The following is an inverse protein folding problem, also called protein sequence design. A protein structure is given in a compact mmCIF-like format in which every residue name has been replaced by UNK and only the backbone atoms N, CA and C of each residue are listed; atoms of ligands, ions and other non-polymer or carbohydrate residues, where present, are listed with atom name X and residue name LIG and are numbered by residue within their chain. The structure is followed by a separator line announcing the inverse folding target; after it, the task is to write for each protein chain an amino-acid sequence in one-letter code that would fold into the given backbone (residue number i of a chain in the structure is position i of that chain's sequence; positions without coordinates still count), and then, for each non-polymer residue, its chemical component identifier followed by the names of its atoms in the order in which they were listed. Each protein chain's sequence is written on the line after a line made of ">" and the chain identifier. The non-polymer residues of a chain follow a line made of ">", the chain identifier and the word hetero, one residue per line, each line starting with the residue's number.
data_IF_025085217423
#
_entry.id   IF_025085217423
#
_cell.length_a   1.000
_cell.length_b   1.000
_cell.length_c   1.000
_cell.angle_alpha   90.00
_cell.angle_beta   90.00
_cell.angle_gamma   90.00
#
_symmetry.space_group_name_H-M   'P 1'
#
loop_
_entity.id
_entity.type
_entity.pdbx_description
1 polymer ?
#
# COMPACT_ATOMS: atom_id res chain seq x y z
N UNK A 1 -5.05 -5.67 -19.64
CA UNK A 1 -4.07 -5.78 -17.96
C UNK A 1 -4.24 -4.96 -16.83
N UNK A 2 -3.81 -5.55 -16.00
CA UNK A 2 -4.24 -5.51 -14.40
C UNK A 2 -3.36 -5.79 -13.42
N UNK A 3 -2.66 -4.69 -12.68
CA UNK A 3 -2.25 -5.10 -11.76
C UNK A 3 -2.73 -5.97 -10.80
N UNK A 4 -2.12 -7.15 -10.35
CA UNK A 4 -2.90 -7.87 -9.37
C UNK A 4 -2.08 -8.12 -8.59
N UNK A 5 -0.60 -7.59 -8.35
CA UNK A 5 0.37 -7.58 -7.02
C UNK A 5 0.77 -6.20 -7.07
N UNK A 6 0.44 -5.73 -5.65
CA UNK A 6 1.53 -4.70 -5.10
C UNK A 6 2.16 -5.06 -3.97
N UNK A 7 3.47 -4.40 -3.67
CA UNK A 7 4.33 -4.97 -2.88
C UNK A 7 3.30 -4.14 -1.58
N UNK A 8 3.23 -3.40 -1.77
CA UNK A 8 2.33 -2.48 -0.42
C UNK A 8 1.29 -3.01 0.09
N UNK A 9 0.61 -3.93 -0.79
CA UNK A 9 -1.08 -4.34 -0.28
C UNK A 9 -0.52 -5.92 0.68
N UNK A 10 0.04 -5.10 1.96
CA UNK A 10 0.62 -5.95 2.87
C UNK A 10 -0.67 -6.96 3.28
N UNK A 11 -2.00 -6.88 3.81
CA UNK A 11 -3.11 -7.04 3.75
C UNK A 11 -3.12 -8.00 3.13
N UNK A 12 -2.57 -8.81 2.02
CA UNK A 12 -3.16 -9.72 0.87
C UNK A 12 -3.98 -10.01 0.60
N UNK A 13 -5.44 -9.52 0.47
CA UNK A 13 -6.66 -9.79 -0.14
C UNK A 13 -6.91 -9.27 -0.97
N UNK A 14 -6.76 -8.09 -0.91
CA UNK A 14 -6.68 -6.91 -2.47
C UNK A 14 -5.60 -7.33 -3.24
N UNK A 15 -4.55 -7.90 -3.10
CA UNK A 15 -3.66 -8.86 -4.33
C UNK A 15 -4.45 -9.78 -4.69
N UNK A 16 -4.76 -10.44 -3.47
CA UNK A 16 -5.97 -12.01 -4.22
C UNK A 16 -7.38 -11.62 -4.68
N UNK A 17 -7.90 -11.02 -4.24
CA UNK A 17 -9.18 -10.29 -4.96
C UNK A 17 -8.87 -9.75 -6.88
N UNK A 18 -7.51 -8.98 -6.80
CA UNK A 18 -7.06 -8.35 -8.27
C UNK A 18 -7.12 -9.71 -8.90
N UNK A 19 -6.34 -10.70 -8.67
CA UNK A 19 -5.87 -11.63 -8.99
C UNK A 19 -7.54 -12.80 -9.32
N UNK A 20 -8.33 -12.92 -8.95
CA UNK A 20 -9.51 -13.30 -9.12
C UNK A 20 -9.90 -12.88 -10.20
N UNK A 21 -10.25 -11.63 -10.75
CA UNK A 21 -11.02 -10.28 -11.24
C UNK A 21 -10.01 -10.42 -12.42
N UNK A 22 -8.89 -10.87 -12.47
CA UNK A 22 -7.82 -10.53 -13.71
C UNK A 22 -8.39 -11.96 -14.69
N UNK A 23 -8.50 -13.42 -13.59
CA UNK A 23 -8.96 -14.55 -14.66
C UNK A 23 -9.90 -14.48 -15.11
N UNK A 24 -10.97 -14.65 -14.06
CA UNK A 24 -12.56 -14.29 -14.33
C UNK A 24 -13.05 -13.37 -15.79
N UNK A 25 -11.75 -12.36 -15.83
CA UNK A 25 -11.83 -11.43 -17.27
C UNK A 25 -10.34 -11.49 -18.04
N UNK A 26 -10.22 -12.75 -18.44
CA UNK A 26 -8.58 -13.02 -19.05
C UNK A 26 -7.89 -11.95 -19.18
N UNK A 27 -7.75 -11.26 -18.20
CA UNK A 27 -6.91 -10.21 -18.24
C UNK A 27 -5.60 -10.31 -17.70
N UNK A 28 -4.25 -10.37 -18.48
CA UNK A 28 -2.65 -10.04 -17.97
C UNK A 28 -2.81 -9.49 -16.98
N UNK A 29 -1.91 -10.50 -16.54
CA UNK A 29 -1.43 -10.12 -14.48
C UNK A 29 -0.13 -9.30 -15.08
N UNK A 30 -0.14 -8.25 -14.30
CA UNK A 30 1.15 -7.71 -13.91
C UNK A 30 1.46 -7.02 -12.59
N UNK A 31 2.51 -7.00 -12.35
CA UNK A 31 2.89 -6.34 -10.72
C UNK A 31 3.91 -5.59 -10.33
N UNK A 32 3.79 -4.85 -9.49
CA UNK A 32 3.73 -3.60 -9.26
C UNK A 32 5.14 -3.74 -7.56
N UNK A 33 5.94 -2.93 -7.81
CA UNK A 33 6.36 -2.81 -6.43
C UNK A 33 6.16 -1.51 -5.75
N UNK A 34 5.73 -0.46 -6.65
CA UNK A 34 5.10 0.80 -6.54
C UNK A 34 6.37 1.21 -5.02
N UNK A 35 7.47 1.58 -5.74
CA UNK A 35 8.75 2.09 -4.77
C UNK A 35 8.51 2.95 -4.52
N UNK A 36 9.21 3.50 -3.70
CA UNK A 36 8.95 5.22 -2.92
C UNK A 36 10.28 5.06 -2.19
N UNK A 37 10.52 3.82 -1.33
CA UNK A 37 12.19 3.74 -0.87
C UNK A 37 13.40 2.73 -1.72
N UNK A 38 14.21 3.13 -2.02
CA UNK A 38 15.13 2.12 -2.83
C UNK A 38 15.69 0.80 -2.64
N UNK A 39 15.13 0.52 -0.89
CA UNK A 39 15.46 -0.91 -0.78
C UNK A 39 14.01 -1.70 -1.23
N UNK A 40 12.80 -0.90 -1.35
CA UNK A 40 11.51 -1.87 -2.55
C UNK A 40 11.82 -1.91 -4.08
N UNK A 41 12.89 -1.25 -4.47
CA UNK A 41 13.50 -1.13 -5.70
C UNK A 41 13.52 -2.27 -6.30
N UNK A 42 12.91 -2.96 -7.49
CA UNK A 42 12.82 -4.12 -8.04
C UNK A 42 12.28 -5.21 -6.90
N UNK A 43 11.45 -5.23 -6.20
CA UNK A 43 11.02 -5.69 -5.59
C UNK A 43 9.38 -6.72 -5.94
N UNK A 44 9.15 -6.57 -6.95
CA UNK A 44 8.39 -7.18 -7.85
C UNK A 44 9.05 -6.75 -9.58
N UNK A 45 9.17 -7.77 -10.12
CA UNK A 45 9.58 -7.49 -11.94
C UNK A 45 8.57 -8.75 -12.67
N UNK A 46 7.99 -8.28 -13.51
CA UNK A 46 7.51 -8.75 -14.93
C UNK A 46 8.75 -8.71 -15.87
N UNK A 47 8.76 -9.67 -16.53
CA UNK A 47 9.32 -10.32 -17.65
C UNK A 47 8.32 -10.50 -19.02
N UNK A 48 8.98 -9.05 -19.69
CA UNK A 48 8.06 -8.99 -21.31
C UNK A 48 9.26 -9.74 -22.00
N UNK A 49 8.41 -10.77 -23.08
CA UNK A 49 9.11 -11.26 -24.21
C UNK A 49 9.12 -10.14 -25.31
N UNK A 50 10.00 -9.09 -25.80
CA UNK A 50 9.92 -7.94 -26.67
C UNK A 50 11.77 -7.97 -26.85
N UNK A 51 12.02 -7.67 -28.28
CA UNK A 51 13.31 -7.15 -28.17
C UNK A 51 14.08 -5.77 -27.41
N UNK A 52 14.99 -5.40 -27.20
CA UNK A 52 15.39 -4.27 -26.07
C UNK A 52 15.32 -2.91 -27.10
N UNK A 53 13.90 -2.49 -27.61
CA UNK A 53 13.39 -1.48 -27.78
C UNK A 53 11.86 -1.11 -27.41
N UNK A 54 11.60 -0.19 -27.57
CA UNK A 54 10.43 0.69 -26.95
C UNK A 54 9.73 0.39 -27.87
N UNK A 55 9.25 0.36 -28.70
CA UNK A 55 8.23 -0.39 -29.76
C UNK A 55 7.67 -1.96 -29.57
N UNK A 56 8.88 -2.37 -29.39
CA UNK A 56 8.68 -3.64 -29.72
C UNK A 56 8.13 -4.42 -27.42
N UNK A 57 8.65 -3.75 -26.60
CA UNK A 57 7.79 -3.73 -25.17
C UNK A 57 6.82 -3.48 -25.45
N UNK A 58 6.02 -2.27 -25.99
CA UNK A 58 4.88 -1.69 -25.96
C UNK A 58 3.97 -2.99 -26.81
N UNK A 59 4.50 -3.30 -27.78
CA UNK A 59 3.87 -4.15 -28.70
C UNK A 59 3.53 -5.66 -28.06
N UNK A 60 4.58 -6.02 -27.03
CA UNK A 60 4.66 -7.19 -26.35
C UNK A 60 3.26 -7.10 -25.38
N UNK A 61 3.81 -5.86 -24.42
CA UNK A 61 2.62 -5.46 -23.81
C UNK A 61 1.22 -6.10 -24.20
N UNK A 62 1.08 -5.15 -25.08
CA UNK A 62 -0.79 -5.01 -25.69
C UNK A 62 -0.88 -6.47 -26.35
N UNK A 63 -0.43 -7.23 -26.33
CA UNK A 63 -0.22 -8.86 -26.75
C UNK A 63 -0.59 -9.48 -25.57
N UNK A 64 -0.52 -8.67 -24.46
CA UNK A 64 -0.40 -9.68 -23.24
C UNK A 64 0.99 -10.59 -23.17
N UNK A 65 1.97 -10.48 -23.98
CA UNK A 65 3.23 -11.08 -23.77
C UNK A 65 4.17 -10.62 -22.27
N UNK A 66 3.56 -10.71 -21.03
CA UNK A 66 4.37 -10.70 -20.09
C UNK A 66 3.59 -11.53 -18.99
N UNK A 67 4.63 -11.97 -18.24
CA UNK A 67 4.54 -12.58 -16.94
C UNK A 67 5.03 -12.32 -15.89
N UNK A 68 4.70 -12.20 -14.67
CA UNK A 68 5.32 -12.48 -13.55
C UNK A 68 6.18 -12.72 -13.27
N UNK A 69 7.67 -11.99 -12.95
CA UNK A 69 8.70 -12.99 -12.50
C UNK A 69 8.96 -13.06 -10.93
N UNK A 70 9.34 -12.43 -10.50
CA UNK A 70 9.51 -11.99 -9.20
C UNK A 70 8.13 -10.97 -8.20
N UNK A 71 7.73 -11.58 -6.96
CA UNK A 71 7.06 -11.20 -6.24
C UNK A 71 7.24 -10.52 -5.09
N UNK A 72 7.17 -9.84 -4.51
CA UNK A 72 7.06 -9.94 -2.40
C UNK A 72 6.78 -8.75 -1.57
N UNK A 73 6.19 -8.87 -0.60
CA UNK A 73 5.54 -7.94 0.25
C UNK A 73 6.98 -6.96 0.12
N UNK A 74 6.77 -6.03 1.06
CA UNK A 74 7.79 -5.32 1.69
C UNK A 74 7.08 -5.43 2.95
N UNK A 75 8.37 -5.43 3.88
CA UNK A 75 9.06 -5.43 5.22
C UNK A 75 8.69 -4.61 6.12
N UNK A 76 8.39 -4.64 7.11
CA UNK A 76 8.17 -3.55 8.55
C UNK A 76 9.15 -2.84 8.69
N UNK A 77 10.36 -3.19 8.13
CA UNK A 77 11.72 -1.83 8.05
C UNK A 77 11.66 -1.03 6.83
N UNK A 78 10.69 -1.52 5.92
CA UNK A 78 10.89 -0.84 4.22
C UNK A 78 9.74 0.04 4.73
N UNK A 79 8.78 -0.43 5.52
CA UNK A 79 7.36 0.56 5.45
C UNK A 79 7.90 1.93 6.55
N UNK A 80 8.55 1.34 7.66
CA UNK A 80 9.23 2.11 8.50
C UNK A 80 9.99 3.34 7.60
N UNK A 81 10.90 2.78 6.99
CA UNK A 81 11.79 4.18 5.83
C UNK A 81 10.58 4.65 4.58
N UNK A 82 9.92 4.07 4.22
CA UNK A 82 8.76 4.61 3.63
C UNK A 82 8.23 5.81 4.48
N UNK A 83 7.23 5.62 5.64
CA UNK A 83 6.66 6.63 6.49
C UNK A 83 7.92 7.48 6.86
N UNK A 84 9.15 7.45 7.07
CA UNK A 84 10.13 8.34 7.47
C UNK A 84 10.47 9.01 6.09
N UNK A 85 10.51 8.27 4.77
CA UNK A 85 10.54 9.27 3.61
C UNK A 85 9.36 10.46 3.67
N UNK A 86 7.99 9.68 3.90
CA UNK A 86 7.07 11.13 4.13
C UNK A 86 7.02 11.98 4.97
N UNK A 87 7.03 11.69 5.83
CA UNK A 87 7.37 12.68 6.85
C UNK A 87 8.36 13.39 6.69
N UNK A 88 9.87 12.94 6.27
CA UNK A 88 10.70 14.26 5.29
C UNK A 88 10.43 15.51 4.67
N UNK A 89 9.76 14.61 3.45
CA UNK A 89 9.01 15.59 2.44
C UNK A 89 7.74 16.42 2.41
N UNK A 90 7.28 15.96 3.92
CA UNK A 90 5.55 16.61 3.42
C UNK A 90 4.91 17.23 5.37
N UNK A 91 6.26 16.38 6.23
CA UNK A 91 5.62 17.19 7.81
C UNK A 91 5.01 18.45 7.83
N UNK A 92 5.40 19.87 6.86
CA UNK A 92 4.65 20.45 7.24
C UNK A 92 3.46 21.08 6.64
N UNK A 93 3.19 20.05 5.38
CA UNK A 93 2.04 19.92 4.72
C UNK A 93 1.00 19.30 5.82
N UNK A 94 1.35 18.45 6.19
CA UNK A 94 0.88 17.01 7.31
C UNK A 94 0.47 18.19 8.44
N UNK A 95 0.84 19.04 9.17
CA UNK A 95 0.74 20.10 10.05
C UNK A 95 -0.22 20.89 9.89
N UNK A 96 -0.01 21.66 8.28
CA UNK A 96 -0.92 22.92 8.05
C UNK A 96 -2.35 22.25 7.83
N UNK A 97 -2.37 20.31 6.66
CA UNK A 97 -3.56 20.03 7.01
C UNK A 97 -4.20 19.75 8.62
N UNK A 98 -3.68 18.94 9.58
CA UNK A 98 -4.11 19.10 11.21
C UNK A 98 -4.51 20.28 11.40
N UNK A 99 -3.70 21.10 11.12
CA UNK A 99 -4.36 22.56 11.77
C UNK A 99 -5.16 23.24 11.13
N UNK A 100 -5.84 23.17 9.88
CA UNK A 100 -7.13 23.31 8.98
C UNK A 100 -8.36 22.59 9.03
N UNK A 101 -8.40 21.42 9.60
CA UNK A 101 -9.06 20.41 9.39
C UNK A 101 -9.38 19.72 10.54
N UNK A 102 -8.43 19.54 11.71
CA UNK A 102 -8.47 18.68 12.76
C UNK A 102 -7.75 19.40 13.96
N UNK A 103 -7.64 21.18 14.34
CA UNK A 103 -7.45 21.87 14.72
C UNK A 103 -6.52 21.41 16.56
N UNK A 104 -7.98 20.49 17.12
CA UNK A 104 -8.35 20.10 18.40
C UNK A 104 -6.94 18.54 18.62
N UNK A 105 -6.47 17.85 17.26
CA UNK A 105 -5.68 17.16 17.24
C UNK A 105 -4.23 17.58 16.74
N UNK A 106 -3.98 18.68 16.42
CA UNK A 106 -2.97 19.23 15.86
C UNK A 106 -1.72 18.94 16.52
N UNK A 107 -1.76 19.81 18.17
CA UNK A 107 -0.75 18.82 19.00
C UNK A 107 -0.19 17.81 18.63
N UNK A 108 -0.82 16.65 19.17
CA UNK A 108 -1.29 15.60 19.23
C UNK A 108 -0.04 14.62 18.02
N UNK A 109 -0.91 15.78 16.56
CA UNK A 109 0.06 14.98 15.22
C UNK A 109 1.17 15.62 15.37
N UNK A 110 1.87 16.57 15.73
CA UNK A 110 2.87 17.00 16.05
C UNK A 110 3.70 16.28 16.91
N UNK A 111 3.35 16.15 17.90
CA UNK A 111 4.08 15.47 19.07
C UNK A 111 4.43 13.82 18.37
N UNK A 112 3.33 12.82 17.78
CA UNK A 112 3.42 11.92 17.24
C UNK A 112 4.87 11.49 16.16
N UNK A 113 4.97 12.65 15.31
CA UNK A 113 5.61 12.87 14.38
C UNK A 113 7.15 13.36 15.11
N UNK A 114 7.03 13.86 15.97
CA UNK A 114 8.62 14.05 16.75
C UNK A 114 9.27 13.18 17.54
N UNK A 115 8.29 12.55 17.94
CA UNK A 115 8.67 11.29 18.60
C UNK A 115 9.11 10.05 17.71
N UNK A 116 8.44 9.69 16.42
CA UNK A 116 8.68 8.95 15.13
C UNK A 116 10.13 9.12 14.85
N UNK A 117 10.67 11.19 14.44
CA UNK A 117 11.82 11.29 14.35
C UNK A 117 12.67 11.27 15.20
N UNK A 118 12.26 11.11 16.78
CA UNK A 118 13.75 11.12 17.39
C UNK A 118 14.01 9.51 17.48
N UNK A 119 13.40 8.50 16.99
CA UNK A 119 14.22 7.41 16.95
C UNK A 119 12.84 6.54 15.86
N UNK A 120 13.00 6.50 14.73
CA UNK A 120 12.14 6.11 13.53
C UNK A 120 12.60 4.48 13.71
N UNK A 121 13.83 4.11 13.77
CA UNK A 121 13.84 2.58 13.69
C UNK A 121 13.89 1.78 15.18
N UNK A 122 13.40 2.45 16.03
CA UNK A 122 12.37 1.99 17.55
C UNK A 122 11.56 0.63 17.35
N UNK A 123 11.73 -0.61 17.99
CA UNK A 123 10.84 -1.51 18.35
C UNK A 123 9.69 -1.21 18.10
N UNK A 124 8.78 0.00 18.69
CA UNK A 124 7.54 0.22 18.82
C UNK A 124 6.56 0.20 18.15
N UNK A 125 7.87 0.82 16.98
CA UNK A 125 7.10 1.36 15.43
C UNK A 125 7.11 0.49 14.55
N UNK A 126 7.64 -0.85 14.48
CA UNK A 126 7.63 -2.27 14.05
C UNK A 126 6.32 -2.91 14.72
N UNK A 127 6.06 -2.57 16.31
CA UNK A 127 4.99 -3.08 16.86
C UNK A 127 3.42 -2.69 16.54
N UNK A 128 3.75 -1.20 16.41
CA UNK A 128 2.37 -0.58 15.68
C UNK A 128 2.32 -1.19 14.36
N UNK A 129 3.25 -1.26 13.51
CA UNK A 129 3.05 -1.61 12.37
C UNK A 129 2.58 -2.83 11.94
N UNK A 130 2.77 -3.71 12.98
CA UNK A 130 1.83 -5.01 13.14
C UNK A 130 0.99 -4.84 13.20
N UNK A 131 0.55 -4.28 14.16
CA UNK A 131 -1.04 -3.64 14.97
C UNK A 131 -1.65 -3.26 13.62
N UNK A 132 -1.32 -2.22 12.98
CA UNK A 132 -1.97 -1.85 11.52
C UNK A 132 -2.15 -2.88 10.39
N UNK A 133 -1.09 -3.63 10.45
CA UNK A 133 -1.23 -5.10 9.57
C UNK A 133 -2.37 -5.68 9.59
N UNK A 134 -2.36 -5.90 10.87
CA UNK A 134 -3.59 -7.18 11.47
C UNK A 134 -4.93 -6.26 11.24
N UNK A 135 -4.92 -4.73 11.40
CA UNK A 135 -6.49 -4.69 11.26
C UNK A 135 -6.32 -4.14 10.09
N UNK A 136 -5.79 -4.05 9.37
CA UNK A 136 -6.17 -3.62 7.74
C UNK A 136 -5.95 -4.96 7.27
N UNK A 137 -5.68 -6.28 7.34
CA UNK A 137 -5.84 -7.41 7.09
C UNK A 137 -7.33 -7.99 7.09
N UNK A 138 -7.98 -7.68 8.48
CA UNK A 138 -9.47 -8.19 9.02
C UNK A 138 -10.27 -7.14 8.64
N UNK A 139 -9.67 -5.57 8.24
CA UNK A 139 -10.60 -5.43 7.17
C UNK A 139 -11.11 -5.40 6.27
N UNK A 140 -9.14 -5.35 5.36
CA UNK A 140 -9.58 -6.15 3.92
C UNK A 140 -10.37 -6.91 3.45
N UNK A 141 -10.67 -8.03 4.17
CA UNK A 141 -11.22 -9.60 4.25
C UNK A 141 -12.47 -9.01 4.34
N UNK A 142 -12.95 -8.32 5.06
CA UNK A 142 -14.31 -8.33 5.35
C UNK A 142 -14.77 -7.35 3.45
N UNK A 143 -14.69 -6.61 3.40
CA UNK A 143 -14.62 -5.65 2.15
C UNK A 143 -14.66 -6.68 1.09
N UNK A 144 -13.50 -7.20 0.63
CA UNK A 144 -13.15 -7.74 -0.61
C UNK A 144 -14.18 -9.39 -0.90
N UNK A 145 -14.23 -10.03 0.44
CA UNK A 145 -14.98 -11.23 0.43
C UNK A 145 -16.01 -11.64 1.51
N UNK A 146 -16.44 -10.51 2.17
CA UNK A 146 -17.60 -10.49 3.00
C UNK A 146 -18.64 -9.89 2.68
N UNK A 147 -18.55 -9.26 1.74
CA UNK A 147 -19.43 -7.83 0.32
C UNK A 147 -19.66 -6.61 1.77
N UNK A 148 -18.89 -6.31 2.61
CA UNK A 148 -18.93 -5.27 3.16
C UNK A 148 -18.65 -4.12 2.59
N UNK A 149 -19.91 -2.90 2.68
CA UNK A 149 -19.48 -1.74 2.45
C UNK A 149 -18.33 -1.10 2.27
N UNK A 150 -17.89 -0.85 0.89
CA UNK A 150 -16.41 -0.03 0.86
C UNK A 150 -16.80 1.32 1.26
N UNK A 151 -17.94 1.77 0.83
CA UNK A 151 -18.00 3.39 0.82
C UNK A 151 -17.93 4.31 2.38
N UNK A 152 -17.53 3.33 2.92
CA UNK A 152 -17.45 3.69 4.91
C UNK A 152 -16.14 4.54 4.65
N UNK A 153 -15.37 3.67 3.80
CA UNK A 153 -13.54 4.08 3.31
C UNK A 153 -13.68 5.41 2.83
N UNK A 154 -14.68 5.91 2.06
CA UNK A 154 -14.11 7.15 1.83
C UNK A 154 -14.63 7.92 2.76
N UNK A 155 -15.76 7.63 3.53
CA UNK A 155 -16.16 9.04 4.57
C UNK A 155 -14.66 9.49 5.94
N UNK A 156 -13.71 8.61 5.19
CA UNK A 156 -11.69 8.39 6.19
C UNK A 156 -12.72 9.15 7.65
N UNK A 157 -13.55 8.57 8.31
CA UNK A 157 -14.40 8.76 9.34
C UNK A 157 -13.73 7.39 10.35
N UNK A 158 -12.86 7.30 11.15
CA UNK A 158 -12.50 6.14 12.25
C UNK A 158 -13.33 5.90 12.97
N UNK A 159 -13.93 6.48 13.35
CA UNK A 159 -15.52 6.15 14.19
C UNK A 159 -16.57 5.28 13.15
N UNK A 160 -16.66 5.24 12.49
CA UNK A 160 -17.56 4.82 11.55
C UNK A 160 -16.49 2.95 10.95
N UNK A 161 -15.03 3.41 10.56
CA UNK A 161 -14.34 2.41 9.91
C UNK A 161 -13.88 1.25 11.42
N UNK A 162 -13.94 1.85 12.81
CA UNK A 162 -13.33 0.89 13.82
C UNK A 162 -13.99 0.02 14.34
N UNK A 163 -15.26 0.35 14.15
CA UNK A 163 -16.65 -0.70 14.70
C UNK A 163 -16.44 -2.14 13.93
N UNK A 164 -16.34 -1.45 12.16
CA UNK A 164 -16.45 -2.43 11.44
C UNK A 164 -15.42 -3.37 11.44
N UNK A 165 -13.98 -3.30 11.68
CA UNK A 165 -12.88 -3.89 11.98
C UNK A 165 -13.02 -4.50 13.33
N UNK A 166 -13.83 -3.95 14.63
CA UNK A 166 -14.04 -4.73 15.17
C UNK A 166 -15.03 -5.91 15.66
N UNK A 167 -15.96 -5.81 15.24
CA UNK A 167 -16.74 -7.10 15.03
C UNK A 167 -16.52 -8.09 13.69
#
# INVERSE_FOLDING_TARGET
>A
MIEVFNSNNVDRYSNLRASYFAKANNMTEVAGSDSHVVSTLGRCVDIIQAENTLDSVLRSMRRGKITIGTTGYITSKEMIEHAKYKIENSKDDIIRYFKENHPHLTGVCSFLIDVFESNPNSMVWRAVYQVAVYLTTKLSNKINFKNQDYNVLYERNLRAILPMILT
#
